data_IF_634298255034
#
_entry.id   IF_634298255034
#
_cell.length_a   1.000
_cell.length_b   1.000
_cell.length_c   1.000
_cell.angle_alpha   90.00
_cell.angle_beta   90.00
_cell.angle_gamma   90.00
#
_symmetry.space_group_name_H-M   'P 1'
#
loop_
_entity.id
_entity.type
_entity.pdbx_description
1 polymer ?
#
# COMPACT_ATOMS: atom_id res chain seq x y z
N UNK A 1 11.67 -21.18 6.25
CA UNK A 1 10.79 -20.92 5.29
C UNK A 1 10.91 -19.57 4.43
N UNK A 2 11.15 -19.90 3.41
CA UNK A 2 11.47 -19.14 2.20
C UNK A 2 10.39 -18.44 1.73
N UNK A 3 9.81 -17.01 2.62
CA UNK A 3 9.44 -16.01 1.77
C UNK A 3 10.05 -15.43 0.74
N UNK A 4 10.07 -15.77 -0.84
CA UNK A 4 10.73 -15.71 -1.65
C UNK A 4 9.63 -14.53 -2.37
N UNK A 5 9.50 -13.55 -2.02
CA UNK A 5 8.88 -12.60 -2.87
C UNK A 5 9.14 -12.51 -4.30
N UNK A 6 7.30 -12.10 -4.34
CA UNK A 6 7.34 -12.37 -6.13
C UNK A 6 8.43 -11.72 -7.00
N UNK A 7 8.66 -12.42 -8.22
CA UNK A 7 9.43 -11.63 -8.76
C UNK A 7 8.87 -10.78 -9.57
N UNK A 8 7.88 -9.83 -9.24
CA UNK A 8 7.31 -8.53 -10.61
C UNK A 8 7.61 -7.25 -9.75
N UNK A 9 7.21 -5.90 -10.64
CA UNK A 9 7.74 -5.31 -10.08
C UNK A 9 6.60 -5.11 -8.46
N UNK A 10 8.29 -4.86 -7.41
CA UNK A 10 7.67 -4.83 -6.47
C UNK A 10 6.62 -4.47 -5.54
N UNK A 11 6.07 -3.38 -6.30
CA UNK A 11 4.41 -2.20 -6.46
C UNK A 11 3.42 -3.57 -6.33
N UNK A 12 3.17 -4.33 -7.22
CA UNK A 12 1.92 -4.98 -7.80
C UNK A 12 1.59 -6.12 -6.65
N UNK A 13 3.21 -6.69 -5.94
CA UNK A 13 3.38 -7.74 -4.89
C UNK A 13 2.88 -7.04 -3.41
N UNK A 14 3.24 -5.95 -2.83
CA UNK A 14 2.73 -5.12 -2.09
C UNK A 14 1.81 -4.67 -1.45
N UNK A 15 0.44 -4.34 -2.72
CA UNK A 15 -0.65 -4.74 -3.00
C UNK A 15 -1.42 -5.55 -2.48
N UNK A 16 -1.15 -6.40 -2.85
CA UNK A 16 -1.48 -8.21 -2.87
C UNK A 16 -1.54 -8.18 -1.59
N UNK A 17 -0.29 -8.32 -0.66
CA UNK A 17 -0.24 -8.38 0.79
C UNK A 17 -1.32 -7.58 1.70
N UNK A 18 -1.36 -6.28 1.11
CA UNK A 18 -2.17 -5.45 2.17
C UNK A 18 -3.30 -5.59 1.47
N UNK A 19 -3.85 -5.95 0.74
CA UNK A 19 -5.27 -6.54 0.61
C UNK A 19 -5.59 -8.05 1.16
N UNK A 20 -4.70 -9.31 1.54
CA UNK A 20 -4.77 -10.23 2.12
C UNK A 20 -4.38 -10.15 3.63
N UNK A 21 -3.91 -9.56 3.97
CA UNK A 21 -4.06 -8.63 5.34
C UNK A 21 -4.94 -7.70 6.00
N UNK A 22 -6.46 -7.49 5.28
CA UNK A 22 -6.91 -6.66 5.36
C UNK A 22 -6.99 -5.32 5.79
N UNK A 23 -5.72 -4.67 5.17
CA UNK A 23 -5.30 -3.13 5.55
C UNK A 23 -6.17 -2.61 4.35
N UNK A 24 -6.26 -2.95 3.27
CA UNK A 24 -7.07 -2.34 2.06
C UNK A 24 -8.51 -2.25 2.58
N UNK A 25 -9.31 -1.36 3.23
CA UNK A 25 -10.53 -0.90 3.02
C UNK A 25 -11.75 -0.62 2.00
N UNK A 26 -11.11 1.06 1.28
CA UNK A 26 -11.91 1.27 0.20
C UNK A 26 -11.01 1.92 -0.77
N UNK A 27 -10.78 1.96 -2.22
CA UNK A 27 -10.29 2.05 -3.33
C UNK A 27 -10.88 2.85 -4.59
N UNK A 28 -10.62 3.82 -4.85
CA UNK A 28 -11.16 4.49 -6.11
C UNK A 28 -11.22 3.67 -7.39
N UNK A 29 -9.91 3.04 -7.67
CA UNK A 29 -9.54 1.83 -8.97
C UNK A 29 -8.46 0.98 -8.45
N UNK A 30 -8.36 0.05 -7.62
CA UNK A 30 -7.90 -0.73 -7.54
C UNK A 30 -6.88 -1.56 -8.11
N UNK A 31 -7.61 -1.66 -9.97
CA UNK A 31 -6.93 -2.61 -10.89
C UNK A 31 -6.03 -1.11 -11.59
N UNK A 32 -6.53 0.01 -11.25
CA UNK A 32 -5.20 0.82 -11.96
C UNK A 32 -4.46 1.36 -11.12
N UNK A 33 -4.66 1.23 -9.82
CA UNK A 33 -3.59 1.48 -8.38
C UNK A 33 -2.39 0.14 -9.04
N UNK A 34 -2.65 -1.37 -9.34
CA UNK A 34 -1.63 -2.17 -9.60
C UNK A 34 -1.47 -1.69 -11.01
N UNK A 35 -1.45 -1.97 -11.96
CA UNK A 35 -0.97 -1.33 -13.10
C UNK A 35 -0.13 -0.45 -12.87
N UNK A 36 -0.21 0.90 -12.34
CA UNK A 36 0.52 2.15 -12.46
C UNK A 36 1.84 1.95 -11.29
N UNK A 37 1.21 0.81 -10.47
CA UNK A 37 2.47 -0.05 -9.25
C UNK A 37 3.84 -1.14 -10.04
N UNK A 38 2.86 -1.51 -10.91
CA UNK A 38 3.64 -2.48 -11.45
C UNK A 38 5.16 -1.61 -12.63
N UNK A 39 4.25 -0.28 -13.32
CA UNK A 39 5.21 0.16 -14.02
C UNK A 39 6.76 1.15 -13.56
N UNK A 40 6.53 1.23 -12.12
CA UNK A 40 7.48 1.72 -11.45
C UNK A 40 7.36 2.07 -9.96
N UNK A 41 8.52 2.45 -9.17
CA UNK A 41 8.25 3.35 -8.35
C UNK A 41 7.11 4.53 -8.24
N UNK A 42 6.44 4.60 -6.84
CA UNK A 42 5.15 5.83 -6.82
C UNK A 42 5.46 6.46 -5.66
N UNK A 43 5.10 7.48 -5.92
CA UNK A 43 5.58 8.86 -4.53
C UNK A 43 4.03 8.46 -3.72
N UNK A 44 3.89 8.47 -2.37
CA UNK A 44 2.36 8.43 -1.83
C UNK A 44 2.44 9.64 -0.67
N UNK A 45 1.75 9.75 -0.09
CA UNK A 45 1.42 10.67 1.40
C UNK A 45 0.58 10.36 2.24
N UNK A 46 0.35 10.40 3.39
CA UNK A 46 -0.32 9.96 4.33
C UNK A 46 -0.35 11.60 5.13
N UNK A 47 -1.53 12.23 5.59
CA UNK A 47 -1.47 13.84 6.14
C UNK A 47 -2.41 13.08 7.83
N UNK A 48 -1.66 13.67 9.06
CA UNK A 48 -2.16 14.16 10.42
C UNK A 48 -2.33 15.49 10.41
N UNK A 49 -3.49 15.74 10.87
CA UNK A 49 -3.87 16.45 11.52
C UNK A 49 -3.19 17.24 12.34
N UNK A 50 -2.86 18.41 13.62
CA UNK A 50 -2.64 18.36 14.59
C UNK A 50 -3.43 18.68 15.63
N UNK A 51 -4.27 17.84 15.89
CA UNK A 51 -5.22 17.88 17.04
C UNK A 51 -4.58 17.75 18.23
N UNK A 52 -3.71 17.03 18.55
CA UNK A 52 -3.23 17.31 19.34
C UNK A 52 -1.94 17.32 19.91
N UNK A 53 -1.06 17.19 21.30
CA UNK A 53 0.26 17.30 21.29
C UNK A 53 0.76 15.95 20.74
N UNK A 54 0.60 14.75 20.38
CA UNK A 54 1.38 13.43 19.86
C UNK A 54 0.14 12.90 19.10
N UNK A 55 0.75 12.33 17.85
CA UNK A 55 0.15 10.93 17.80
C UNK A 55 0.07 10.01 18.40
N UNK A 56 -1.24 9.07 18.02
CA UNK A 56 -1.43 7.97 18.61
C UNK A 56 -1.67 6.93 18.09
N UNK A 57 -1.93 5.67 18.02
CA UNK A 57 -2.20 4.22 17.58
C UNK A 57 -3.57 4.54 16.63
N UNK A 58 -3.80 5.16 16.21
CA UNK A 58 -5.49 5.27 15.46
C UNK A 58 -4.96 6.04 14.18
#
# INVERSE_FOLDING_TARGET
MSDSLPDGPAGAAILDDLVARGLVQDSTDLEAIRERMADGPITLYCGFDPTADSLHVG
#
